data_IF_991340947998
#
_entry.id   IF_991340947998
#
_cell.length_a   1.000
_cell.length_b   1.000
_cell.length_c   1.000
_cell.angle_alpha   90.00
_cell.angle_beta   90.00
_cell.angle_gamma   90.00
#
_symmetry.space_group_name_H-M   'P 1'
#
loop_
_entity.id
_entity.type
_entity.pdbx_description
1 polymer ?
#
# COMPACT_ATOMS: atom_id res chain seq x y z
N UNK A 1 -0.22 11.63 -13.28
CA UNK A 1 -0.53 10.04 -12.14
C UNK A 1 0.44 8.98 -12.53
N UNK A 2 1.47 8.93 -11.54
CA UNK A 2 2.32 7.29 -11.52
C UNK A 2 2.33 6.37 -10.70
N UNK A 3 2.84 5.62 -11.02
CA UNK A 3 3.13 4.56 -10.39
C UNK A 3 4.29 4.38 -9.41
N UNK A 4 4.29 4.36 -7.88
CA UNK A 4 5.73 4.37 -6.69
C UNK A 4 5.31 3.05 -6.13
N UNK A 5 6.58 2.44 -5.58
CA UNK A 5 6.68 1.72 -4.80
C UNK A 5 7.39 2.34 -3.74
N UNK A 6 6.44 1.93 -2.72
CA UNK A 6 7.02 2.25 -1.10
C UNK A 6 8.40 1.30 -1.08
N UNK A 7 9.24 1.41 -0.76
CA UNK A 7 10.60 1.15 -0.40
C UNK A 7 10.95 0.79 1.08
N UNK A 8 10.16 1.55 2.09
CA UNK A 8 10.33 1.78 3.40
C UNK A 8 9.95 0.32 4.25
N UNK A 9 9.67 0.29 5.15
CA UNK A 9 9.62 -0.73 6.18
C UNK A 9 8.30 -0.22 6.48
N UNK A 10 8.03 0.84 6.73
CA UNK A 10 6.56 1.27 6.96
C UNK A 10 5.99 1.54 6.43
N UNK A 11 4.49 2.04 6.79
CA UNK A 11 2.95 1.99 5.83
C UNK A 11 3.09 3.76 5.13
N UNK A 12 3.35 4.13 4.14
CA UNK A 12 2.92 5.07 3.90
C UNK A 12 1.89 6.03 3.28
N UNK A 13 1.45 6.92 3.31
CA UNK A 13 0.34 7.51 2.83
C UNK A 13 0.87 8.80 2.48
N UNK A 14 0.60 8.68 1.02
CA UNK A 14 0.43 10.17 0.01
C UNK A 14 -0.85 10.22 -0.98
N UNK A 15 -1.32 11.81 -0.15
CA UNK A 15 -2.57 11.82 -0.97
C UNK A 15 -3.71 11.26 -0.71
N UNK A 16 -3.52 11.13 0.12
CA UNK A 16 -5.05 10.03 0.66
C UNK A 16 -5.14 8.19 0.77
N UNK A 17 -3.94 7.75 -0.43
CA UNK A 17 -3.49 6.40 -0.15
C UNK A 17 -2.46 6.00 0.38
N UNK A 18 -2.90 4.69 0.97
CA UNK A 18 -2.24 4.26 1.92
C UNK A 18 -1.06 3.01 0.78
N UNK A 19 -0.04 2.71 1.12
CA UNK A 19 0.68 1.98 0.66
C UNK A 19 1.82 1.16 1.71
N UNK A 20 1.81 -0.35 1.65
CA UNK A 20 2.40 -1.05 2.98
C UNK A 20 3.45 -1.08 2.26
N UNK A 21 4.44 -1.72 3.21
CA UNK A 21 6.26 -1.96 2.96
C UNK A 21 5.88 -2.77 1.14
N UNK A 22 7.36 -2.32 0.62
CA UNK A 22 7.60 -2.93 -0.79
C UNK A 22 6.45 -3.18 -1.70
N UNK A 23 5.13 -2.70 -1.21
CA UNK A 23 3.61 -2.27 -2.18
C UNK A 23 4.03 -1.25 -2.69
N UNK A 24 3.56 -1.34 -4.12
CA UNK A 24 2.95 0.14 -5.28
C UNK A 24 1.94 0.69 -5.00
N UNK A 25 1.64 1.93 -5.18
CA UNK A 25 0.42 2.41 -5.08
C UNK A 25 0.63 3.76 -6.70
N UNK A 26 -0.65 4.03 -6.94
CA UNK A 26 -1.05 5.01 -7.80
C UNK A 26 -1.24 6.44 -7.53
N UNK A 27 -0.42 7.24 -7.71
CA UNK A 27 -0.17 8.84 -6.86
C UNK A 27 -0.74 9.41 -8.21
N UNK A 28 -0.63 10.87 -8.06
CA UNK A 28 -0.51 12.08 -9.03
C UNK A 28 0.39 12.30 -8.63
N UNK A 29 1.12 12.64 -9.69
CA UNK A 29 3.28 13.17 -9.68
C UNK A 29 3.05 14.31 -9.02
N UNK A 30 1.77 15.38 -8.89
CA UNK A 30 2.16 16.86 -8.18
C UNK A 30 1.32 16.18 -6.87
N UNK A 31 1.69 14.94 -6.42
CA UNK A 31 1.07 15.21 -5.30
C UNK A 31 1.84 15.51 -3.84
N UNK A 32 1.03 16.63 -2.77
CA UNK A 32 1.98 17.30 -2.16
C UNK A 32 2.77 16.06 -1.20
N UNK A 33 3.98 16.64 -0.60
CA UNK A 33 5.64 15.66 -0.82
C UNK A 33 5.80 14.70 -1.05
N UNK A 34 5.19 14.32 -2.35
CA UNK A 34 5.80 12.79 -3.39
C UNK A 34 6.79 13.11 -3.36
N UNK A 35 8.09 14.78 -4.08
CA UNK A 35 9.19 14.45 -4.35
C UNK A 35 9.96 14.62 -3.57
N UNK A 36 9.74 14.88 -1.96
CA UNK A 36 10.53 14.61 -1.56
C UNK A 36 10.90 13.10 -1.13
N UNK A 37 9.55 12.66 -0.64
CA UNK A 37 9.81 11.14 -0.26
C UNK A 37 10.55 10.41 -1.12
N UNK A 38 10.00 10.69 -2.75
CA UNK A 38 11.23 9.77 -3.90
C UNK A 38 12.62 10.57 -3.72
N UNK A 39 12.91 11.59 -3.06
CA UNK A 39 14.32 12.23 -2.95
C UNK A 39 15.13 11.60 -1.88
N UNK A 40 13.92 11.31 -1.01
CA UNK A 40 14.66 10.45 0.37
C UNK A 40 14.70 8.70 0.10
N UNK A 41 14.53 8.56 -1.14
CA UNK A 41 14.34 6.83 -1.67
C UNK A 41 12.95 6.27 -0.64
N UNK A 42 11.98 6.69 -0.16
CA UNK A 42 10.86 6.26 0.49
C UNK A 42 10.01 5.39 -0.47
N UNK A 43 9.97 6.79 -1.28
CA UNK A 43 9.46 5.86 -2.87
C UNK A 43 9.99 5.96 -4.07
N UNK A 44 9.69 4.61 -4.54
CA UNK A 44 10.55 4.76 -6.41
C UNK A 44 9.04 5.02 -7.38
N UNK A 45 9.20 5.53 -8.27
CA UNK A 45 8.71 5.38 -9.02
C UNK A 45 8.85 4.38 -9.84
N UNK A 46 8.10 3.29 -10.48
CA UNK A 46 7.76 2.81 -11.16
C UNK A 46 7.52 2.89 -12.61
N UNK A 47 8.58 3.20 -13.72
CA UNK A 47 8.24 3.36 -14.74
C UNK A 47 8.50 1.87 -15.95
N UNK A 48 7.30 1.80 -16.47
CA UNK A 48 7.00 0.86 -16.97
C UNK A 48 7.88 0.02 -17.86
N UNK A 49 9.07 0.94 -18.20
CA UNK A 49 10.19 0.20 -18.21
C UNK A 49 11.17 -0.71 -18.14
N UNK A 50 11.22 -1.04 -16.79
CA UNK A 50 12.43 -1.49 -15.83
C UNK A 50 11.78 -2.08 -14.58
N UNK A 51 11.02 -3.20 -14.23
CA UNK A 51 10.81 -3.99 -13.34
C UNK A 51 10.96 -5.58 -13.27
N UNK A 52 11.64 -5.77 -14.28
CA UNK A 52 12.29 -7.48 -14.41
C UNK A 52 13.42 -7.38 -12.61
N UNK A 53 12.11 -7.60 -11.73
CA UNK A 53 12.81 -7.95 -10.44
C UNK A 53 11.29 -9.02 -10.25
N UNK A 54 11.82 -10.59 -10.26
CA UNK A 54 10.73 -11.43 -9.46
C UNK A 54 10.08 -11.01 -8.50
N UNK A 55 8.90 -11.26 -8.36
CA UNK A 55 8.26 -11.48 -6.40
C UNK A 55 7.32 -12.73 -7.21
N UNK A 56 7.02 -13.84 -7.16
CA UNK A 56 6.39 -14.51 -7.15
C UNK A 56 5.21 -14.69 -7.18
N UNK A 57 3.67 -14.79 -7.16
CA UNK A 57 2.67 -14.77 -7.08
C UNK A 57 2.55 -16.45 -6.66
N UNK A 58 1.70 -17.17 -6.01
CA UNK A 58 -0.17 -17.18 -6.08
C UNK A 58 -0.81 -16.40 -5.29
N UNK A 59 -1.99 -16.86 -5.66
CA UNK A 59 -3.03 -15.85 -4.74
C UNK A 59 -3.62 -17.18 -3.98
N UNK A 60 -3.83 -16.58 -2.59
CA UNK A 60 -5.04 -17.12 -2.09
C UNK A 60 -6.35 -16.53 -1.52
N UNK A 61 -7.88 -16.57 -2.24
CA UNK A 61 -8.98 -15.62 -1.24
C UNK A 61 -9.07 -14.34 -1.22
N UNK A 62 -10.34 -13.67 -2.16
CA UNK A 62 -11.46 -14.63 -2.56
C UNK A 62 -12.36 -14.35 -1.25
N UNK A 63 -13.53 -13.28 -1.62
CA UNK A 63 -14.66 -13.06 -0.56
C UNK A 63 -14.94 -12.17 -0.26
N UNK A 64 -15.63 -11.17 -1.12
CA UNK A 64 -16.97 -10.24 -0.73
C UNK A 64 -17.82 -11.37 0.63
N UNK A 65 -17.52 -10.94 1.84
CA UNK A 65 -18.39 -11.01 3.19
C UNK A 65 -19.23 -9.67 3.78
N UNK A 66 -19.84 -9.14 4.09
CA UNK A 66 -20.63 -8.95 4.52
C UNK A 66 -20.90 -9.37 6.04
N UNK A 67 -20.72 -8.77 7.24
CA UNK A 67 -21.38 -9.34 9.02
C UNK A 67 -20.70 -10.14 9.44
N UNK A 68 -21.06 -9.85 11.33
CA UNK A 68 -20.56 -10.56 12.05
C UNK A 68 -19.51 -10.78 12.63
N UNK A 69 -18.87 -10.44 13.87
CA UNK A 69 -19.73 -11.12 15.09
C UNK A 69 -19.03 -10.10 16.42
N UNK A 70 -19.82 -9.18 17.19
CA UNK A 70 -19.24 -8.88 18.47
C UNK A 70 -19.56 -10.10 19.51
N UNK A 71 -18.38 -11.03 19.99
CA UNK A 71 -18.75 -11.85 21.14
C UNK A 71 -19.11 -10.76 22.46
N UNK A 72 -20.37 -10.97 23.02
CA UNK A 72 -20.76 -10.99 24.24
C UNK A 72 -20.18 -11.20 25.33
N UNK A 73 -19.59 -10.00 26.01
CA UNK A 73 -18.88 -10.76 27.41
C UNK A 73 -20.26 -9.96 28.58
N UNK A 74 -21.15 -11.12 28.92
CA UNK A 74 -22.24 -11.07 30.10
C UNK A 74 -20.76 -11.38 31.19
N UNK A 75 -20.73 -10.53 32.05
CA UNK A 75 -20.67 -10.79 34.03
C UNK A 75 -21.27 -9.60 34.22
N UNK A 76 -22.18 -10.63 34.70
CA UNK A 76 -23.07 -10.19 36.20
C UNK A 76 -21.87 -10.85 37.03
N UNK A 77 -22.09 -9.80 38.27
CA UNK A 77 -22.03 -10.08 39.87
C UNK A 77 -22.11 -8.75 40.37
#
# INVERSE_FOLDING_TARGET
>A
MGKYRNESLGVVNVDGKFAAPKRTLDVDDKAPGLARMVKRGVLSKVDGRTAGAKTEKPAEKGGDAQKAEQPQQKAAE
#
